data_IF_868751365661
#
_entry.id   IF_868751365661
#
_cell.length_a   1.000
_cell.length_b   1.000
_cell.length_c   1.000
_cell.angle_alpha   90.00
_cell.angle_beta   90.00
_cell.angle_gamma   90.00
#
_symmetry.space_group_name_H-M   'P 1'
#
loop_
_entity.id
_entity.type
_entity.pdbx_description
1 polymer ?
#
# COMPACT_ATOMS: atom_id res chain seq x y z
N UNK A 1 0.71 -20.17 -5.36
CA UNK A 1 0.96 -18.94 -5.68
C UNK A 1 0.99 -18.55 -6.82
N UNK A 2 -0.41 -17.86 -7.50
CA UNK A 2 -0.72 -17.19 -8.53
C UNK A 2 -0.41 -15.52 -8.46
N UNK A 3 0.96 -15.14 -8.51
CA UNK A 3 0.66 -13.27 -8.82
C UNK A 3 -0.09 -13.34 -9.63
N UNK A 4 -1.21 -12.28 -9.23
CA UNK A 4 -1.76 -11.19 -9.80
C UNK A 4 -1.47 -9.79 -10.20
N UNK A 5 -2.50 -9.26 -10.40
CA UNK A 5 -1.84 -7.61 -11.00
C UNK A 5 -2.10 -7.16 -9.77
N UNK A 6 -3.56 -7.38 -8.99
CA UNK A 6 -3.70 -6.95 -7.56
C UNK A 6 -2.53 -7.31 -6.49
N UNK A 7 -1.66 -8.50 -6.75
CA UNK A 7 -0.69 -8.82 -5.77
C UNK A 7 0.27 -7.92 -6.45
N UNK A 8 0.50 -7.34 -7.48
CA UNK A 8 2.08 -6.65 -8.11
C UNK A 8 1.53 -5.21 -7.77
N UNK A 9 0.27 -4.30 -7.64
CA UNK A 9 -0.15 -3.33 -6.90
C UNK A 9 0.07 -3.26 -5.94
N UNK A 10 -0.23 -4.40 -4.80
CA UNK A 10 -0.05 -4.32 -3.78
C UNK A 10 1.39 -4.43 -3.52
N UNK A 11 2.55 -4.87 -3.60
CA UNK A 11 3.61 -4.88 -3.47
C UNK A 11 4.39 -3.35 -3.88
N UNK A 12 3.74 -3.11 -5.04
CA UNK A 12 4.53 -1.85 -5.18
C UNK A 12 4.24 -0.50 -4.59
N UNK A 13 2.59 -0.63 -3.88
CA UNK A 13 2.36 0.45 -2.79
C UNK A 13 2.72 0.38 -1.32
N UNK A 14 3.03 -1.15 -0.83
CA UNK A 14 4.29 -1.29 0.22
C UNK A 14 5.16 -0.83 -0.22
N UNK A 15 5.92 -1.85 -1.25
CA UNK A 15 7.55 -0.76 -1.51
C UNK A 15 7.67 0.65 -1.81
N UNK A 16 6.61 1.13 -1.98
CA UNK A 16 6.56 3.11 -2.12
C UNK A 16 6.61 3.62 -0.58
N UNK A 17 6.06 3.18 0.31
CA UNK A 17 5.25 3.23 1.56
C UNK A 17 6.86 3.14 2.28
N UNK A 18 7.04 1.93 1.83
CA UNK A 18 8.65 1.38 2.57
C UNK A 18 9.67 2.57 1.92
N UNK A 19 9.73 3.10 1.39
CA UNK A 19 10.92 3.92 1.03
C UNK A 19 10.72 5.31 1.65
N UNK A 20 9.59 5.54 2.35
CA UNK A 20 9.45 6.74 3.35
C UNK A 20 10.20 6.69 4.83
N UNK A 21 10.14 7.84 5.23
CA UNK A 21 10.40 7.36 6.97
C UNK A 21 9.08 7.13 7.10
N UNK A 22 9.15 6.90 8.80
CA UNK A 22 8.12 5.91 9.23
C UNK A 22 7.08 7.07 9.58
N UNK A 23 5.82 6.42 9.63
CA UNK A 23 4.72 7.23 10.05
C UNK A 23 4.24 8.44 8.45
N UNK A 24 4.98 8.21 7.24
CA UNK A 24 4.38 9.25 6.74
C UNK A 24 3.47 8.88 5.57
N UNK A 25 2.45 9.94 5.99
CA UNK A 25 0.55 9.59 5.00
C UNK A 25 1.25 10.15 3.63
N UNK A 26 1.15 9.28 2.64
CA UNK A 26 0.87 9.69 1.66
C UNK A 26 -0.34 9.25 0.27
N UNK A 27 -0.88 9.93 -0.18
CA UNK A 27 -2.28 9.94 -1.11
C UNK A 27 -2.54 9.02 -2.22
N UNK A 28 -3.12 7.76 -1.74
CA UNK A 28 -3.23 6.90 -2.67
C UNK A 28 -3.22 7.07 -4.40
N UNK A 29 -3.62 8.23 -4.89
CA UNK A 29 -3.23 8.98 -6.04
C UNK A 29 -1.55 9.50 -6.39
N UNK A 30 -0.92 9.83 -5.35
CA UNK A 30 0.10 10.09 -5.43
C UNK A 30 1.30 8.98 -5.67
N UNK A 31 0.86 7.94 -4.91
CA UNK A 31 1.83 6.74 -5.21
C UNK A 31 1.26 5.80 -6.42
N UNK A 32 -0.17 5.80 -6.99
CA UNK A 32 -0.43 5.79 -8.02
C UNK A 32 0.31 6.31 -9.15
N UNK A 33 0.65 7.44 -9.29
CA UNK A 33 0.92 8.62 -9.83
C UNK A 33 2.51 7.97 -9.97
N UNK A 34 3.14 8.19 -9.35
CA UNK A 34 4.76 7.30 -9.01
C UNK A 34 4.87 6.26 -9.36
N UNK A 35 4.33 5.00 -9.24
CA UNK A 35 4.09 3.90 -9.62
C UNK A 35 3.84 3.86 -11.04
N UNK A 36 2.92 4.33 -11.52
CA UNK A 36 2.48 4.08 -12.87
C UNK A 36 1.75 3.16 -12.84
N UNK A 37 0.88 3.16 -11.56
CA UNK A 37 -0.42 2.05 -11.21
C UNK A 37 -1.54 2.86 -11.41
N UNK A 38 -2.42 1.88 -11.98
CA UNK A 38 -3.98 2.85 -12.17
C UNK A 38 -4.57 2.93 -11.23
N UNK A 39 -5.14 4.11 -10.50
CA UNK A 39 -5.15 4.85 -9.70
C UNK A 39 -7.24 3.54 -8.90
N UNK A 40 -7.41 3.71 -9.82
CA UNK A 40 -8.85 2.76 -9.32
C UNK A 40 -8.34 1.27 -8.45
N UNK A 41 -7.01 0.80 -9.15
CA UNK A 41 -6.75 -0.70 -8.80
C UNK A 41 -6.00 -0.17 -7.34
N UNK A 42 -5.24 0.48 -7.32
CA UNK A 42 -4.15 1.33 -6.23
C UNK A 42 -5.26 1.73 -5.08
N UNK A 43 -6.43 2.34 -5.29
CA UNK A 43 -7.12 2.13 -4.38
C UNK A 43 -8.01 0.73 -3.82
N UNK A 44 -8.14 -0.15 -4.62
CA UNK A 44 -8.49 -1.39 -4.95
C UNK A 44 -7.55 -2.41 -3.62
N UNK A 45 -6.54 -1.83 -3.95
CA UNK A 45 -5.76 -3.17 -2.92
C UNK A 45 -5.13 -2.54 -1.62
N UNK A 46 -5.23 -1.24 -2.20
CA UNK A 46 -5.18 -0.06 -0.24
C UNK A 46 -6.41 -0.58 0.35
N UNK A 47 -7.18 -1.22 0.38
CA UNK A 47 -8.33 -1.64 1.14
C UNK A 47 -7.78 -2.80 1.46
N UNK A 48 -7.50 -3.68 0.96
CA UNK A 48 -7.41 -5.10 1.19
C UNK A 48 -6.13 -5.19 1.99
N UNK A 49 -5.31 -4.42 1.78
CA UNK A 49 -3.96 -3.98 2.84
C UNK A 49 -4.03 -3.43 4.24
N UNK A 50 -5.34 -2.53 4.07
CA UNK A 50 -6.13 -2.58 5.38
C UNK A 50 -6.36 -3.20 6.31
N UNK A 51 -7.39 -4.18 5.58
CA UNK A 51 -7.72 -4.95 6.21
C UNK A 51 -6.95 -6.36 6.46
N UNK A 52 -6.39 -6.37 6.26
CA UNK A 52 -4.66 -7.00 6.51
C UNK A 52 -3.87 -6.59 8.00
N UNK A 53 -4.28 -5.20 7.84
CA UNK A 53 -3.46 -4.70 8.87
C UNK A 53 -2.08 -4.50 8.20
N UNK A 54 -1.54 -4.28 7.26
CA UNK A 54 -0.70 -3.46 6.75
C UNK A 54 -0.59 -2.50 6.24
N UNK A 55 -1.12 -1.91 6.10
CA UNK A 55 -1.18 0.14 6.03
C UNK A 55 -2.43 0.42 6.98
N UNK A 56 -2.24 1.63 6.97
CA UNK A 56 -2.82 2.26 7.53
C UNK A 56 -4.03 3.14 7.23
N UNK A 57 -5.13 3.51 6.96
CA UNK A 57 -6.11 4.10 6.38
C UNK A 57 -5.93 5.71 7.48
N UNK A 58 -5.98 7.17 6.44
CA UNK A 58 -5.95 8.43 7.67
C UNK A 58 -6.99 8.69 6.72
N UNK A 59 -7.91 9.82 7.12
CA UNK A 59 -9.23 10.01 6.44
C UNK A 59 -9.10 12.09 6.44
N UNK A 60 -9.76 12.62 5.50
CA UNK A 60 -9.55 14.25 6.00
C UNK A 60 -8.91 14.48 4.17
N UNK A 61 -8.48 15.65 4.40
CA UNK A 61 -8.12 16.82 3.21
C UNK A 61 -6.33 16.44 2.84
N UNK A 62 -5.64 15.88 4.17
CA UNK A 62 -4.22 15.44 3.40
C UNK A 62 -4.11 14.35 4.07
N UNK A 63 -5.75 13.10 3.75
CA UNK A 63 -5.64 11.77 3.94
C UNK A 63 -4.59 10.83 2.89
N UNK A 64 -4.55 9.44 3.48
CA UNK A 64 -3.73 8.85 2.50
C UNK A 64 -3.86 7.54 3.48
N UNK A 65 -2.76 6.86 3.10
CA UNK A 65 -2.16 5.91 3.66
C UNK A 65 -0.64 5.51 3.94
N UNK A 66 -0.38 5.48 5.31
CA UNK A 66 1.02 4.95 5.89
C UNK A 66 1.02 3.25 5.99
N UNK A 67 2.25 2.86 6.45
CA UNK A 67 2.84 1.48 6.29
C UNK A 67 2.08 1.50 8.05
N UNK A 68 1.88 0.33 8.55
CA UNK A 68 0.98 0.07 9.97
C UNK A 68 2.50 -1.35 10.91
N UNK A 69 3.42 -1.29 10.52
CA UNK A 69 4.42 -2.17 10.59
C UNK A 69 5.84 -1.65 10.11
N UNK A 70 6.63 -1.86 10.64
CA UNK A 70 8.17 -1.31 10.03
C UNK A 70 8.11 -2.33 9.05
N UNK A 71 9.33 -1.67 7.65
CA UNK A 71 8.90 -2.44 6.25
C UNK A 71 9.54 -3.99 6.72
N UNK A 72 10.37 -3.76 8.03
CA UNK A 72 11.09 -5.04 7.60
C UNK A 72 10.47 -6.37 8.33
N UNK A 73 9.35 -6.19 9.16
CA UNK A 73 8.77 -6.72 9.51
C UNK A 73 7.17 -7.08 8.34
N UNK A 74 7.12 -6.56 7.47
CA UNK A 74 6.67 -7.22 6.00
C UNK A 74 6.77 -7.86 5.34
N UNK A 75 6.40 -9.04 5.10
CA UNK A 75 7.20 -9.83 4.07
C UNK A 75 5.97 -10.23 2.74
N UNK A 76 6.59 -10.34 1.92
CA UNK A 76 5.92 -10.26 0.52
C UNK A 76 5.09 -11.51 0.74
N UNK A 77 5.09 -12.46 1.38
CA UNK A 77 3.95 -13.49 1.68
C UNK A 77 2.85 -12.86 1.91
N UNK A 78 2.98 -11.89 3.37
CA UNK A 78 1.80 -11.06 4.03
C UNK A 78 0.71 -10.28 2.70
N UNK A 79 2.11 -9.12 1.96
CA UNK A 79 1.47 -8.35 0.93
C UNK A 79 0.50 -9.81 -0.22
N UNK A 80 0.50 -10.56 -0.19
CA UNK A 80 0.07 -11.75 -1.26
C UNK A 80 -1.48 -12.51 -0.95
N UNK A 81 -1.43 -12.50 0.84
CA UNK A 81 -2.64 -13.03 1.26
C UNK A 81 -3.52 -11.85 1.77
N UNK A 82 -3.01 -10.70 1.62
CA UNK A 82 -4.21 -9.50 1.83
C UNK A 82 -5.09 -9.56 0.99
#
# INVERSE_FOLDING_TARGET
>A
MQFTRATEYAALGVLHLATLEEGVVVSTEEIARQRKVPAKFLAGVTRDLVRAGIVNAHRGRNGGVSLALPPEEITLRDVYEA
#
